data_IF_557574776646
#
_entry.id   IF_557574776646
#
_cell.length_a   1.000
_cell.length_b   1.000
_cell.length_c   1.000
_cell.angle_alpha   90.00
_cell.angle_beta   90.00
_cell.angle_gamma   90.00
#
_symmetry.space_group_name_H-M   'P 1'
#
loop_
_entity.id
_entity.type
_entity.pdbx_description
1 polymer ?
#
# COMPACT_ATOMS: atom_id res chain seq x y z
N UNK A 1 -6.60 57.98 16.69
CA UNK A 1 -7.16 58.06 15.16
C UNK A 1 -5.89 56.82 15.21
N UNK A 2 -6.25 55.35 15.89
CA UNK A 2 -5.12 54.23 15.61
C UNK A 2 -5.16 53.64 13.83
N UNK A 3 -4.00 54.06 13.18
CA UNK A 3 -3.98 53.37 11.84
C UNK A 3 -3.15 51.68 11.57
N UNK A 4 -3.82 51.42 11.23
CA UNK A 4 -3.60 49.82 11.13
C UNK A 4 -2.19 49.33 10.58
N UNK A 5 -1.47 48.71 11.21
CA UNK A 5 0.07 48.56 10.97
C UNK A 5 0.05 47.07 10.11
N UNK A 6 0.83 47.40 9.29
CA UNK A 6 1.23 46.47 8.13
C UNK A 6 2.62 45.37 8.91
N UNK A 7 2.20 44.21 8.99
CA UNK A 7 3.54 43.05 9.02
C UNK A 7 4.16 42.85 8.06
N UNK A 8 5.30 42.73 8.13
CA UNK A 8 6.28 42.32 6.99
C UNK A 8 7.12 40.95 7.54
N UNK A 9 7.68 40.19 6.88
CA UNK A 9 8.57 39.36 7.06
C UNK A 9 9.40 39.08 6.18
N UNK A 10 10.71 38.85 6.71
CA UNK A 10 11.98 38.79 5.99
C UNK A 10 12.76 37.76 6.14
N UNK A 11 13.67 37.45 5.34
CA UNK A 11 14.78 36.07 5.14
C UNK A 11 15.77 36.89 4.59
N UNK A 12 16.64 37.06 5.61
CA UNK A 12 17.81 37.08 5.91
C UNK A 12 19.24 36.85 5.97
N UNK A 13 20.33 36.64 4.85
CA UNK A 13 21.32 35.78 5.17
C UNK A 13 21.98 36.37 6.28
N UNK A 14 22.60 35.46 7.06
CA UNK A 14 22.91 35.54 8.55
C UNK A 14 24.00 36.61 8.48
N UNK A 15 24.92 36.55 7.45
CA UNK A 15 26.31 37.61 7.17
C UNK A 15 25.75 38.96 6.98
N UNK A 16 24.61 39.21 6.09
CA UNK A 16 23.88 40.46 6.14
C UNK A 16 23.14 40.97 7.10
N UNK A 17 22.61 40.77 8.32
CA UNK A 17 21.79 40.70 9.08
C UNK A 17 22.10 41.88 9.77
N UNK A 18 23.14 42.14 10.23
CA UNK A 18 23.50 43.49 10.33
C UNK A 18 23.48 44.71 9.62
N UNK A 19 24.08 45.01 8.34
CA UNK A 19 23.35 45.48 7.40
C UNK A 19 22.20 46.27 7.07
N UNK A 20 21.17 44.78 7.26
CA UNK A 20 19.56 44.68 7.16
C UNK A 20 19.18 45.52 8.01
N UNK A 21 19.55 45.27 9.35
CA UNK A 21 19.21 45.65 10.35
C UNK A 21 19.36 47.42 10.85
N UNK A 22 20.57 47.69 10.13
CA UNK A 22 21.15 49.32 10.38
C UNK A 22 19.88 50.07 9.43
N UNK A 23 20.21 49.43 8.16
CA UNK A 23 18.81 49.74 7.29
C UNK A 23 17.55 49.90 7.62
N UNK A 24 16.83 49.03 8.24
CA UNK A 24 15.48 49.15 8.79
C UNK A 24 15.64 50.47 9.59
N UNK A 25 16.53 50.52 10.56
CA UNK A 25 16.84 51.52 11.81
C UNK A 25 16.62 52.68 11.17
N UNK A 26 17.41 53.29 10.03
CA UNK A 26 17.59 54.37 9.22
C UNK A 26 16.21 54.88 9.07
N UNK A 27 15.12 53.70 8.62
CA UNK A 27 13.62 54.03 7.83
C UNK A 27 12.77 54.25 9.42
N UNK A 28 13.13 54.12 10.65
CA UNK A 28 12.31 54.13 11.93
C UNK A 28 11.38 53.21 12.41
N UNK A 29 11.77 52.17 11.91
CA UNK A 29 11.32 51.08 12.29
C UNK A 29 11.29 50.39 13.65
N UNK A 30 10.67 51.17 14.55
CA UNK A 30 11.40 50.32 16.09
C UNK A 30 11.17 49.02 16.39
N UNK A 31 9.91 48.22 16.04
CA UNK A 31 9.75 46.45 16.34
C UNK A 31 9.96 45.90 15.46
N UNK A 32 11.31 45.07 15.56
CA UNK A 32 12.29 43.86 15.07
C UNK A 32 11.99 42.63 16.20
N UNK A 33 11.01 42.06 15.14
CA UNK A 33 10.70 40.44 16.31
C UNK A 33 12.15 39.50 15.30
N UNK A 34 12.93 39.01 16.05
CA UNK A 34 14.30 37.68 15.43
C UNK A 34 13.20 36.93 16.17
N UNK A 35 12.15 35.77 14.67
CA UNK A 35 12.03 34.72 14.87
C UNK A 35 12.75 33.79 14.98
N UNK A 36 13.40 33.12 16.17
CA UNK A 36 14.11 32.43 16.01
C UNK A 36 13.88 31.06 15.37
N UNK A 37 14.60 30.32 14.59
CA UNK A 37 14.62 29.37 13.58
C UNK A 37 13.98 28.05 13.78
N UNK A 38 13.06 27.72 13.16
CA UNK A 38 12.20 26.59 13.52
C UNK A 38 10.99 26.24 13.53
N UNK A 39 9.91 27.44 13.73
CA UNK A 39 8.82 28.07 13.30
C UNK A 39 8.05 28.28 11.88
N UNK A 40 8.30 27.56 11.11
CA UNK A 40 7.89 27.30 9.98
C UNK A 40 6.42 26.88 10.76
N UNK A 41 5.35 27.61 11.20
CA UNK A 41 4.04 27.42 11.81
C UNK A 41 2.95 27.94 10.28
N UNK A 42 3.54 27.93 9.57
CA UNK A 42 2.44 28.20 8.49
C UNK A 42 2.48 26.44 8.10
N UNK A 43 1.27 26.24 8.58
CA UNK A 43 0.39 24.51 8.09
C UNK A 43 0.41 24.95 6.55
N UNK A 44 -0.07 26.33 5.87
CA UNK A 44 -0.01 26.38 4.55
C UNK A 44 1.35 26.05 4.10
N UNK A 45 2.52 26.10 4.35
CA UNK A 45 3.33 25.88 3.36
C UNK A 45 4.23 24.59 3.99
N UNK A 46 4.02 23.96 4.85
CA UNK A 46 3.89 22.31 4.88
C UNK A 46 3.14 21.32 4.33
N UNK A 47 1.71 22.14 4.14
CA UNK A 47 0.64 21.57 3.18
C UNK A 47 1.14 22.15 1.39
N UNK A 48 1.86 23.16 1.03
CA UNK A 48 2.13 23.23 -0.44
C UNK A 48 3.79 22.25 -0.70
N UNK A 49 4.13 21.67 0.31
CA UNK A 49 5.13 21.19 0.43
C UNK A 49 4.98 19.83 0.49
N UNK A 50 3.61 19.38 0.49
CA UNK A 50 2.84 18.13 1.26
C UNK A 50 2.37 17.71 -0.60
N UNK A 51 1.79 18.41 -1.36
CA UNK A 51 1.23 18.76 -2.19
C UNK A 51 2.11 18.70 -3.25
N UNK A 52 3.38 19.14 -3.20
CA UNK A 52 4.31 19.08 -4.06
C UNK A 52 5.26 17.41 -4.40
N UNK A 53 5.18 17.20 -3.27
CA UNK A 53 5.51 15.58 -2.79
C UNK A 53 4.73 14.69 -3.54
N UNK A 54 3.33 15.03 -3.37
CA UNK A 54 2.31 14.27 -3.81
C UNK A 54 2.14 14.23 -5.53
N UNK A 55 2.09 15.00 -6.13
CA UNK A 55 2.79 15.32 -7.40
C UNK A 55 3.53 15.46 -8.00
N UNK A 56 4.91 15.07 -7.50
CA UNK A 56 6.07 14.74 -8.10
C UNK A 56 6.20 13.32 -8.00
N UNK A 57 5.65 12.19 -6.69
CA UNK A 57 5.46 10.75 -6.90
C UNK A 57 4.52 10.40 -7.40
N UNK A 58 3.76 11.12 -8.51
CA UNK A 58 2.36 10.84 -9.60
C UNK A 58 3.25 10.89 -10.91
N UNK A 59 3.93 12.02 -10.97
CA UNK A 59 4.63 12.41 -11.77
C UNK A 59 5.79 11.07 -12.33
N UNK A 60 6.53 10.93 -10.98
CA UNK A 60 7.30 9.55 -11.23
C UNK A 60 6.60 8.35 -11.56
N UNK A 61 5.82 8.29 -11.27
CA UNK A 61 4.59 6.69 -11.21
C UNK A 61 5.01 6.77 -12.45
N UNK A 62 3.79 7.99 -13.41
CA UNK A 62 3.12 7.50 -14.75
C UNK A 62 4.58 7.51 -15.63
N UNK A 63 5.87 8.20 -15.03
CA UNK A 63 6.85 8.28 -16.30
C UNK A 63 7.45 6.93 -16.42
N UNK A 64 6.95 5.78 -15.38
CA UNK A 64 7.31 4.26 -15.56
C UNK A 64 6.80 3.93 -16.84
N UNK A 65 5.79 4.85 -17.81
CA UNK A 65 4.62 4.04 -18.21
C UNK A 65 5.26 4.54 -19.69
N UNK A 66 6.14 5.57 -19.57
CA UNK A 66 6.92 5.87 -21.34
C UNK A 66 5.38 6.15 -22.19
N UNK A 67 4.62 7.00 -21.67
CA UNK A 67 3.65 7.41 -22.73
C UNK A 67 4.08 8.68 -23.31
N UNK A 68 4.07 8.72 -24.64
CA UNK A 68 4.30 9.79 -25.51
C UNK A 68 3.53 11.29 -25.02
N UNK A 69 3.74 11.85 -24.23
CA UNK A 69 3.34 13.45 -23.80
C UNK A 69 2.95 13.88 -25.14
N UNK A 70 1.14 13.23 -25.53
CA UNK A 70 0.87 14.68 -26.70
C UNK A 70 0.50 15.60 -25.73
N UNK A 71 1.30 16.86 -26.50
CA UNK A 71 0.44 18.07 -26.07
C UNK A 71 -0.82 18.23 -26.35
N UNK A 72 -1.97 17.42 -25.65
CA UNK A 72 -2.83 18.33 -25.43
C UNK A 72 -3.41 19.31 -24.96
N UNK A 73 -4.36 20.01 -25.67
CA UNK A 73 -4.89 21.53 -24.87
C UNK A 73 -5.74 20.60 -23.13
N UNK A 74 -5.06 20.33 -22.53
CA UNK A 74 -6.04 19.52 -21.20
C UNK A 74 -6.30 20.64 -20.53
N UNK A 75 -7.68 21.14 -20.63
CA UNK A 75 -8.46 22.09 -19.62
C UNK A 75 -9.03 20.83 -18.07
N UNK A 76 -8.10 20.29 -17.87
CA UNK A 76 -8.63 19.67 -16.65
C UNK A 76 -7.22 19.94 -15.65
N UNK A 77 -8.12 20.17 -14.47
CA UNK A 77 -7.56 20.54 -13.11
C UNK A 77 -6.31 19.42 -12.89
N UNK A 78 -5.28 19.75 -12.48
CA UNK A 78 -4.15 18.89 -12.44
C UNK A 78 -4.67 18.10 -10.72
N UNK A 79 -5.21 18.75 -10.28
CA UNK A 79 -5.41 18.23 -8.47
C UNK A 79 -6.63 16.70 -8.85
N UNK A 80 -7.43 17.41 -9.94
CA UNK A 80 -8.40 16.26 -10.07
C UNK A 80 -7.73 15.13 -10.93
N UNK A 81 -7.06 15.23 -11.87
CA UNK A 81 -5.77 13.95 -12.48
C UNK A 81 -5.42 13.86 -11.05
N UNK A 82 -4.67 14.24 -10.57
CA UNK A 82 -4.24 13.47 -9.27
C UNK A 82 -5.13 12.81 -8.47
N UNK A 83 -6.13 13.38 -7.99
CA UNK A 83 -7.70 12.20 -7.32
C UNK A 83 -7.51 11.18 -7.82
N UNK A 84 -7.97 10.95 -9.16
CA UNK A 84 -8.54 9.63 -9.95
C UNK A 84 -7.37 9.28 -10.20
N UNK A 85 -5.92 9.74 -9.97
CA UNK A 85 -4.96 8.48 -10.36
C UNK A 85 -4.26 8.14 -9.01
N UNK A 86 -4.76 8.35 -8.05
CA UNK A 86 -4.61 7.85 -6.47
C UNK A 86 -5.92 6.79 -5.85
N UNK A 87 -7.13 6.83 -6.67
CA UNK A 87 -8.01 6.18 -7.01
C UNK A 87 -7.82 4.58 -7.79
N UNK A 88 -7.02 5.02 -8.70
CA UNK A 88 -6.76 3.58 -9.77
C UNK A 88 -5.43 3.04 -9.08
N UNK A 89 -4.53 3.94 -8.50
CA UNK A 89 -3.54 2.88 -7.35
C UNK A 89 -4.09 2.34 -6.67
N UNK A 90 -5.14 2.86 -5.80
CA UNK A 90 -6.06 2.14 -4.56
C UNK A 90 -6.63 0.95 -5.30
N UNK A 91 -7.35 1.26 -6.41
CA UNK A 91 -7.75 -0.08 -7.10
C UNK A 91 -6.88 -0.93 -7.27
N UNK A 92 -6.19 -0.97 -7.97
CA UNK A 92 -5.28 -1.75 -8.85
C UNK A 92 -4.26 -2.30 -7.26
N UNK A 93 -4.21 -2.29 -6.33
CA UNK A 93 -3.54 -2.69 -5.13
C UNK A 93 -4.18 -3.60 -4.47
N UNK A 94 -5.84 -2.61 -4.53
CA UNK A 94 -6.76 -3.96 -3.78
C UNK A 94 -6.94 -5.31 -4.62
N UNK A 95 -6.91 -5.08 -5.96
CA UNK A 95 -6.85 -6.40 -7.15
C UNK A 95 -5.66 -6.62 -6.99
N UNK A 96 -4.36 -6.71 -6.76
CA UNK A 96 -3.09 -7.36 -6.74
C UNK A 96 -3.35 -7.77 -5.27
N UNK A 97 -4.13 -7.74 -4.14
CA UNK A 97 -4.14 -7.92 -3.01
C UNK A 97 -5.22 -9.55 -3.41
N UNK A 98 -6.51 -8.87 -3.29
CA UNK A 98 -7.17 -10.21 -4.26
C UNK A 98 -6.50 -11.07 -4.82
N UNK A 99 -6.41 -10.55 -5.75
CA UNK A 99 -5.14 -12.05 -6.58
C UNK A 99 -4.37 -12.79 -5.54
N UNK A 100 -3.53 -12.33 -4.87
CA UNK A 100 -2.97 -12.83 -3.90
C UNK A 100 -3.46 -13.69 -3.08
N UNK A 101 -4.52 -12.74 -2.38
CA UNK A 101 -5.65 -13.74 -1.59
C UNK A 101 -6.18 -15.07 -2.43
N UNK A 102 -6.46 -15.30 -3.55
CA UNK A 102 -6.94 -16.07 -4.54
C UNK A 102 -5.87 -17.51 -4.62
N UNK A 103 -4.95 -16.47 -4.94
CA UNK A 103 -4.21 -17.51 -5.76
C UNK A 103 -3.67 -18.55 -4.14
N UNK A 104 -3.79 -17.97 -2.99
CA UNK A 104 -3.19 -18.66 -1.87
C UNK A 104 -4.18 -19.38 -1.24
N UNK A 105 -5.48 -18.83 -1.70
CA UNK A 105 -6.30 -19.94 -1.21
C UNK A 105 -6.59 -20.88 -2.48
N UNK A 106 -6.34 -21.01 -3.35
CA UNK A 106 -6.24 -22.05 -4.51
C UNK A 106 -5.00 -22.93 -4.36
N UNK A 107 -4.01 -22.07 -4.17
CA UNK A 107 -3.11 -23.49 -3.61
C UNK A 107 -3.07 -24.27 -2.69
N UNK A 108 -3.73 -23.90 -1.51
CA UNK A 108 -4.44 -24.22 -0.17
C UNK A 108 -5.69 -25.51 -0.50
N UNK A 109 -6.48 -25.08 -0.97
CA UNK A 109 -7.83 -26.09 -1.64
C UNK A 109 -7.73 -26.95 -2.48
N UNK A 110 -7.18 -26.45 -3.76
CA UNK A 110 -7.59 -27.03 -4.70
C UNK A 110 -6.09 -28.01 -5.29
N UNK A 111 -5.02 -28.09 -4.26
CA UNK A 111 -3.99 -29.10 -4.58
C UNK A 111 -4.52 -30.44 -4.29
N UNK A 112 -5.53 -31.02 -2.81
CA UNK A 112 -6.06 -32.21 -2.70
C UNK A 112 -7.04 -32.62 -3.29
N UNK A 113 -7.73 -31.50 -4.01
CA UNK A 113 -8.79 -31.88 -5.58
C UNK A 113 -8.29 -32.26 -6.57
N UNK A 114 -7.20 -31.92 -7.06
CA UNK A 114 -6.60 -31.98 -8.22
C UNK A 114 -6.26 -33.25 -8.75
N UNK A 115 -5.40 -33.66 -7.59
CA UNK A 115 -4.76 -34.90 -7.68
C UNK A 115 -5.80 -36.40 -7.55
N UNK A 116 -6.94 -36.00 -7.64
CA UNK A 116 -8.20 -37.45 -6.95
C UNK A 116 -8.98 -36.29 -7.81
N UNK A 117 -8.64 -36.53 -9.24
CA UNK A 117 -9.95 -36.06 -10.85
C UNK A 117 -11.25 -37.08 -10.48
N UNK A 118 -12.27 -35.97 -10.33
CA UNK A 118 -13.33 -36.55 -9.78
C UNK A 118 -14.37 -38.17 -9.82
N UNK A 119 -13.50 -38.50 -11.41
CA UNK A 119 -13.91 -40.09 -11.61
C UNK A 119 -13.72 -40.86 -10.45
N UNK A 120 -13.02 -41.22 -9.71
CA UNK A 120 -12.92 -42.76 -9.33
C UNK A 120 -13.55 -42.33 -8.05
N UNK A 121 -13.48 -41.05 -6.99
CA UNK A 121 -14.18 -40.59 -5.84
C UNK A 121 -16.41 -40.90 -5.87
N UNK A 122 -16.21 -40.62 -7.25
CA UNK A 122 -17.50 -40.93 -7.52
C UNK A 122 -18.06 -42.37 -7.57
N UNK A 123 -17.18 -43.24 -8.24
CA UNK A 123 -17.30 -44.66 -8.17
C UNK A 123 -16.93 -45.67 -6.80
N UNK A 124 -16.24 -44.31 -5.71
CA UNK A 124 -16.08 -44.85 -4.23
C UNK A 124 -16.93 -44.97 -3.40
N UNK A 125 -17.63 -43.43 -3.77
CA UNK A 125 -19.09 -43.64 -2.77
C UNK A 125 -20.20 -44.19 -3.34
N UNK A 126 -20.31 -44.71 -4.60
CA UNK A 126 -21.12 -45.19 -5.28
C UNK A 126 -21.41 -46.98 -4.73
N UNK A 127 -19.93 -47.19 -3.99
CA UNK A 127 -19.63 -48.78 -3.80
C UNK A 127 -19.89 -48.69 -1.99
N UNK A 128 -20.62 -47.31 -1.50
CA UNK A 128 -21.28 -47.64 0.51
C UNK A 128 -19.81 -46.93 0.87
N UNK A 129 -18.89 -46.71 0.34
CA UNK A 129 -17.36 -45.98 1.19
C UNK A 129 -17.71 -44.65 1.40
N UNK A 130 -17.69 -44.16 2.85
CA UNK A 130 -17.47 -42.69 3.08
C UNK A 130 -16.15 -41.81 3.61
N UNK A 131 -15.53 -41.05 2.38
CA UNK A 131 -14.31 -40.53 2.18
C UNK A 131 -14.56 -39.07 3.32
N UNK A 132 -13.43 -38.79 4.87
CA UNK A 132 -13.42 -37.52 4.95
C UNK A 132 -12.25 -36.90 4.52
N UNK A 133 -12.33 -35.98 4.14
CA UNK A 133 -10.74 -35.74 3.53
C UNK A 133 -10.23 -34.06 4.79
N UNK A 134 -9.22 -34.43 4.95
CA UNK A 134 -7.95 -33.65 6.44
C UNK A 134 -7.21 -33.05 5.77
N UNK A 135 -7.00 -32.01 6.30
CA UNK A 135 -5.54 -30.87 6.23
C UNK A 135 -5.03 -30.79 7.55
N UNK A 136 -3.73 -31.39 7.59
CA UNK A 136 -2.65 -30.83 8.91
C UNK A 136 -1.60 -30.27 8.18
N UNK A 137 -0.68 -29.68 9.52
CA UNK A 137 0.70 -29.79 9.23
C UNK A 137 1.22 -30.56 9.49
N UNK A 138 2.32 -30.93 8.45
CA UNK A 138 3.66 -32.17 8.72
C UNK A 138 3.95 -32.05 10.20
N UNK A 139 4.12 -31.09 10.97
CA UNK A 139 5.13 -31.26 12.50
C UNK A 139 3.53 -31.66 13.40
N UNK A 140 2.20 -31.84 13.06
CA UNK A 140 1.27 -32.77 13.45
C UNK A 140 0.96 -33.93 13.18
N UNK A 141 1.18 -34.00 11.94
CA UNK A 141 1.03 -35.66 11.44
C UNK A 141 1.58 -36.49 12.08
N UNK A 142 0.81 -37.73 12.97
CA UNK A 142 1.21 -38.59 13.32
C UNK A 142 0.99 -39.68 12.61
N UNK A 143 2.51 -40.33 12.28
CA UNK A 143 2.60 -42.08 11.32
C UNK A 143 1.95 -42.82 12.16
N UNK A 144 1.69 -43.03 13.22
CA UNK A 144 1.05 -43.86 13.79
C UNK A 144 -0.71 -43.98 13.67
N UNK A 145 -0.70 -43.06 13.14
CA UNK A 145 -2.83 -42.82 12.42
C UNK A 145 -2.79 -43.97 11.32
N UNK A 146 -1.85 -43.82 10.31
CA UNK A 146 -2.11 -44.86 9.22
C UNK A 146 -2.34 -46.46 9.78
N UNK A 147 -2.20 -46.80 11.06
CA UNK A 147 -2.23 -48.00 11.41
C UNK A 147 -3.19 -48.43 12.31
N UNK A 148 -3.62 -47.44 12.91
CA UNK A 148 -5.06 -47.78 14.12
C UNK A 148 -6.36 -47.44 13.19
N UNK A 149 -5.92 -45.93 12.31
CA UNK A 149 -7.09 -45.69 11.49
C UNK A 149 -7.29 -46.00 9.77
N UNK A 150 -8.08 -46.42 9.41
CA UNK A 150 -7.89 -46.30 7.85
C UNK A 150 -7.92 -44.94 7.13
N UNK A 151 -6.61 -44.27 7.42
CA UNK A 151 -6.14 -43.32 7.17
C UNK A 151 -5.22 -43.71 5.52
N UNK A 152 -5.30 -42.70 4.83
CA UNK A 152 -4.66 -42.91 3.70
C UNK A 152 -3.66 -41.08 3.25
N UNK A 153 -2.81 -41.06 3.22
CA UNK A 153 -1.34 -40.01 2.75
C UNK A 153 -1.81 -39.83 1.29
N UNK A 154 -2.12 -38.74 0.76
CA UNK A 154 -2.68 -38.30 -0.62
C UNK A 154 -1.12 -37.75 -0.98
N UNK A 155 -0.97 -36.32 -0.50
CA UNK A 155 0.21 -35.70 -0.58
C UNK A 155 0.45 -34.71 0.64
N UNK A 156 1.73 -34.04 0.36
CA UNK A 156 2.54 -33.51 1.18
C UNK A 156 3.07 -31.96 0.21
N UNK A 157 2.51 -30.64 0.66
CA UNK A 157 2.75 -29.57 -0.10
C UNK A 157 3.26 -28.90 0.52
N UNK A 158 4.59 -27.81 0.63
CA UNK A 158 5.07 -26.77 1.90
C UNK A 158 4.64 -26.90 3.30
N UNK A 159 4.61 -28.31 3.88
CA UNK A 159 4.81 -28.86 5.58
C UNK A 159 3.47 -28.64 5.43
N UNK A 160 3.01 -28.92 4.70
CA UNK A 160 1.19 -29.14 4.74
C UNK A 160 0.74 -30.63 4.56
N UNK A 161 0.04 -31.94 4.84
CA UNK A 161 -0.09 -33.39 5.19
C UNK A 161 -1.27 -32.63 4.34
N UNK A 162 -1.98 -33.56 3.08
CA UNK A 162 -3.22 -33.89 3.42
C UNK A 162 -3.53 -35.72 2.99
N UNK A 163 -4.60 -36.04 3.58
CA UNK A 163 -5.03 -37.53 3.80
C UNK A 163 -6.42 -37.47 3.73
N UNK A 164 -6.88 -38.80 3.76
CA UNK A 164 -8.45 -39.15 4.03
C UNK A 164 -8.62 -40.90 4.45
N UNK A 165 -9.37 -40.31 5.91
CA UNK A 165 -10.08 -41.48 6.47
C UNK A 165 -11.27 -42.06 6.06
N UNK A 166 -11.34 -43.17 5.20
CA UNK A 166 -12.64 -44.30 4.75
C UNK A 166 -13.26 -44.95 6.29
N UNK A 167 -14.50 -44.60 6.35
CA UNK A 167 -15.75 -44.74 7.24
C UNK A 167 -16.92 -45.81 6.17
#
# INVERSE_FOLDING_TARGET
MIIPMKKYSFLVYHHDYLSFLQGIQELGVLHVIEKQTGEIEDEEIKEKHQKINELNGAIKYLEKFQVENKDNDIKTNGFDALSDLQKLISDQNANEQKLAATKKENNTKLNPGVILNGKPIDKLSDSGFQMQFFICPEKKYNSDWENEHFIFRINEITGTVFFCHFI
#
